data_IF_065501334277
#
_entry.id   IF_065501334277
#
_cell.length_a   1.000
_cell.length_b   1.000
_cell.length_c   1.000
_cell.angle_alpha   90.00
_cell.angle_beta   90.00
_cell.angle_gamma   90.00
#
_symmetry.space_group_name_H-M   'P 1'
#
loop_
_entity.id
_entity.type
_entity.pdbx_description
1 polymer ?
#
# COMPACT_ATOMS: atom_id res chain seq x y z
N UNK A 1 7.27 -11.30 -0.11
CA UNK A 1 7.43 -9.73 -0.90
C UNK A 1 6.24 -8.99 -0.62
N UNK A 2 5.14 -9.42 -1.13
CA UNK A 2 4.00 -8.64 -1.36
C UNK A 2 3.87 -7.79 -0.32
N UNK A 3 3.22 -8.37 1.30
CA UNK A 3 3.33 -7.30 2.94
C UNK A 3 4.22 -6.05 2.66
N UNK A 4 5.69 -6.40 2.16
CA UNK A 4 6.45 -5.86 2.15
C UNK A 4 5.95 -3.83 1.25
N UNK A 5 6.01 -4.81 0.00
CA UNK A 5 5.41 -4.20 -1.09
C UNK A 5 3.89 -3.12 -0.81
N UNK A 6 2.75 -3.88 0.21
CA UNK A 6 1.91 -3.33 0.91
C UNK A 6 2.29 -1.98 1.85
N UNK A 7 3.21 -2.39 2.66
CA UNK A 7 3.85 -1.31 3.30
C UNK A 7 4.29 -0.05 2.69
N UNK A 8 5.55 -0.85 2.11
CA UNK A 8 5.97 0.61 1.49
C UNK A 8 4.79 1.30 0.12
N UNK A 9 3.77 1.14 -0.46
CA UNK A 9 2.95 1.59 -0.65
C UNK A 9 1.91 2.46 0.35
N UNK A 10 1.55 1.93 1.01
CA UNK A 10 0.61 2.60 2.17
C UNK A 10 1.06 3.80 2.43
N UNK A 11 2.61 3.78 3.47
CA UNK A 11 3.25 4.75 3.91
C UNK A 11 4.13 5.69 3.10
N UNK A 12 3.94 5.58 1.79
CA UNK A 12 4.93 6.00 0.48
C UNK A 12 6.28 6.14 0.93
N UNK A 13 6.70 4.89 1.18
CA UNK A 13 8.13 4.84 1.26
C UNK A 13 8.78 4.66 0.16
N UNK A 14 8.38 4.86 -0.76
CA UNK A 14 9.01 4.47 -2.38
C UNK A 14 10.43 5.57 -2.39
N UNK A 15 11.07 5.30 -3.00
CA UNK A 15 12.38 6.50 -3.38
C UNK A 15 11.42 8.03 -3.88
N UNK A 16 12.30 9.13 -4.03
CA UNK A 16 11.72 10.19 -4.21
C UNK A 16 12.15 10.85 -6.22
N UNK A 17 12.45 9.46 -6.91
CA UNK A 17 12.56 9.14 -7.99
C UNK A 17 11.21 9.40 -8.88
N UNK A 18 11.28 9.89 -10.27
CA UNK A 18 10.02 9.67 -10.78
C UNK A 18 9.24 8.51 -10.57
N UNK A 19 7.70 8.34 -10.10
CA UNK A 19 7.62 7.16 -10.51
C UNK A 19 6.67 7.18 -11.79
N UNK A 20 7.06 5.80 -12.55
CA UNK A 20 6.85 5.48 -14.02
C UNK A 20 5.98 4.69 -14.35
N UNK A 21 4.63 4.17 -15.08
CA UNK A 21 4.24 3.10 -15.30
C UNK A 21 4.92 2.23 -16.10
N UNK A 22 5.37 1.10 -16.29
CA UNK A 22 5.94 0.23 -17.16
C UNK A 22 6.03 0.34 -18.46
N UNK A 23 4.97 0.88 -18.81
CA UNK A 23 5.39 1.98 -20.09
C UNK A 23 5.76 3.02 -20.52
N UNK A 24 6.31 3.99 -19.16
CA UNK A 24 6.74 5.00 -19.11
C UNK A 24 5.90 6.25 -19.10
N UNK A 25 4.99 6.26 -18.42
CA UNK A 25 4.02 7.16 -18.04
C UNK A 25 4.16 7.49 -17.16
N UNK A 26 4.41 8.87 -16.57
CA UNK A 26 4.59 9.53 -15.30
C UNK A 26 3.41 9.35 -14.08
N UNK A 27 3.94 8.87 -13.23
CA UNK A 27 2.88 8.61 -12.20
C UNK A 27 2.81 9.77 -11.16
N UNK A 28 1.67 10.29 -10.13
CA UNK A 28 1.98 10.93 -9.55
C UNK A 28 1.30 9.95 -8.06
N UNK A 29 1.49 9.95 -6.91
CA UNK A 29 0.57 9.33 -5.90
C UNK A 29 -0.22 10.52 -5.20
N UNK A 30 -1.44 10.84 -5.15
CA UNK A 30 -2.13 12.20 -4.43
C UNK A 30 -2.18 11.02 -3.25
N UNK A 31 -2.92 10.66 -3.40
CA UNK A 31 -3.33 9.48 -2.33
C UNK A 31 -3.29 8.03 -2.39
N UNK A 32 -2.85 7.02 -1.50
CA UNK A 32 -2.63 5.57 -2.09
C UNK A 32 -3.50 5.05 -1.77
N UNK A 33 -4.67 5.77 -1.12
CA UNK A 33 -5.95 4.85 -0.59
C UNK A 33 -6.29 4.16 0.56
N UNK A 34 -7.20 3.75 0.96
CA UNK A 34 -7.17 2.90 2.13
C UNK A 34 -7.04 1.33 2.04
N UNK A 35 -6.03 0.89 2.77
CA UNK A 35 -5.85 -0.70 2.91
C UNK A 35 -6.82 -1.61 3.18
N UNK A 36 -7.14 -2.10 2.67
CA UNK A 36 -8.69 -3.42 2.66
C UNK A 36 -8.17 -4.03 3.35
N UNK A 37 -8.95 -4.96 4.16
CA UNK A 37 -8.67 -6.04 4.70
C UNK A 37 -9.44 -7.41 4.80
N UNK A 38 -10.44 -7.18 3.89
CA UNK A 38 -11.37 -7.89 3.36
C UNK A 38 -11.41 -7.92 2.07
N UNK A 39 -12.28 -9.16 1.34
CA UNK A 39 -12.15 -9.70 -0.18
C UNK A 39 -12.34 -8.35 -1.07
N UNK A 40 -11.52 -8.00 -2.13
CA UNK A 40 -11.29 -7.40 -2.90
C UNK A 40 -10.31 -6.62 -3.18
N UNK A 41 -9.82 -5.69 -4.06
CA UNK A 41 -8.75 -4.86 -3.98
C UNK A 41 -8.30 -4.44 -2.82
N UNK A 42 -7.12 -4.18 -2.45
CA UNK A 42 -6.18 -3.88 -1.73
C UNK A 42 -6.01 -2.53 -1.13
N UNK A 43 -6.30 -1.93 -1.81
CA UNK A 43 -6.84 -0.20 -1.52
C UNK A 43 -7.57 0.58 -2.08
N UNK A 44 -8.70 0.79 -1.53
CA UNK A 44 -10.05 2.25 -2.03
C UNK A 44 -9.33 3.37 -2.03
N UNK A 45 -10.23 3.78 -2.97
CA UNK A 45 -10.13 5.30 -3.55
C UNK A 45 -8.86 5.87 -3.59
N UNK A 46 -7.90 5.14 -3.90
CA UNK A 46 -6.73 5.75 -4.52
C UNK A 46 -7.32 6.92 -5.39
N UNK A 47 -5.70 8.06 -5.14
CA UNK A 47 -6.04 8.74 -6.11
C UNK A 47 -4.61 9.31 -6.68
N UNK A 48 -4.17 8.98 -8.25
CA UNK A 48 -3.49 8.88 -8.79
C UNK A 48 -3.46 9.38 -10.23
N UNK A 49 -2.50 10.34 -10.51
CA UNK A 49 -2.19 11.20 -11.61
C UNK A 49 -1.26 10.00 -12.61
N UNK A 50 -1.79 9.40 -13.95
CA UNK A 50 -1.16 8.70 -14.97
C UNK A 50 -1.28 9.87 -15.68
N UNK A 51 0.29 10.16 -16.44
CA UNK A 51 0.29 10.98 -17.47
C UNK A 51 -0.85 12.13 -17.51
N UNK A 52 -0.37 13.04 -16.34
CA UNK A 52 -1.08 14.22 -16.26
C UNK A 52 -3.12 14.06 -15.85
N UNK A 53 -3.36 12.82 -16.04
CA UNK A 53 -4.55 13.04 -15.82
C UNK A 53 -5.25 11.90 -14.56
N UNK A 54 -6.12 12.65 -13.42
CA UNK A 54 -6.71 11.94 -12.14
C UNK A 54 -7.19 11.06 -12.35
N UNK A 55 -7.28 10.06 -11.48
CA UNK A 55 -7.44 8.52 -11.85
C UNK A 55 -7.75 8.33 -10.19
N UNK A 56 -9.19 7.73 -9.90
CA UNK A 56 -9.78 7.90 -8.87
C UNK A 56 -10.50 6.19 -8.95
N UNK A 57 -10.23 5.00 -7.77
CA UNK A 57 -10.13 3.91 -7.98
C UNK A 57 -9.23 3.11 -6.83
N UNK A 58 -8.96 2.08 -7.50
CA UNK A 58 -8.06 0.54 -6.67
C UNK A 58 -7.42 0.31 -6.74
N UNK A 59 -6.41 0.07 -6.03
CA UNK A 59 -4.74 -1.07 -6.14
C UNK A 59 -5.16 -2.03 -5.93
N UNK A 60 -4.31 -2.66 -6.78
CA UNK A 60 -3.76 -4.05 -6.05
C UNK A 60 -2.48 -4.44 -6.27
N UNK A 61 -1.49 -5.21 -5.40
CA UNK A 61 -0.37 -5.07 -5.27
C UNK A 61 0.06 -6.86 -5.41
N UNK A 62 1.21 -6.92 -6.18
CA UNK A 62 1.46 -8.33 -6.48
C UNK A 62 3.10 -8.49 -6.39
N UNK A 63 3.49 -9.33 -6.03
CA UNK A 63 4.88 -10.01 -5.84
C UNK A 63 5.29 -9.80 -7.82
N UNK A 64 4.47 -10.00 -8.49
CA UNK A 64 4.63 -10.87 -10.12
C UNK A 64 3.05 -9.69 -10.84
N UNK A 65 3.18 -9.72 -11.89
CA UNK A 65 2.11 -9.14 -12.41
C UNK A 65 1.16 -10.28 -13.10
N UNK A 66 1.99 -11.83 -12.97
CA UNK A 66 1.54 -12.55 -13.95
C UNK A 66 0.30 -13.14 -12.18
N UNK A 67 0.89 -12.65 -11.48
CA UNK A 67 -0.24 -12.94 -10.16
C UNK A 67 -1.58 -12.69 -9.98
N UNK A 68 -1.91 -11.50 -11.16
CA UNK A 68 -3.13 -11.09 -11.71
C UNK A 68 -3.64 -12.12 -12.26
N UNK A 69 -3.60 -12.91 -12.88
CA UNK A 69 -3.91 -13.91 -13.21
C UNK A 69 -4.46 -15.40 -12.76
N UNK A 70 -2.85 -15.43 -11.91
CA UNK A 70 -3.25 -16.55 -10.93
C UNK A 70 -4.45 -16.80 -10.09
N UNK A 71 -4.47 -15.14 -9.40
CA UNK A 71 -5.77 -14.48 -8.49
C UNK A 71 -7.13 -14.60 -9.67
N UNK A 72 -7.01 -14.40 -10.51
CA UNK A 72 -8.62 -14.91 -11.56
C UNK A 72 -8.48 -13.56 -11.65
N UNK A 73 -8.00 -12.31 -11.35
CA UNK A 73 -8.32 -11.02 -11.83
C UNK A 73 -9.02 -10.66 -13.00
N UNK A 74 -8.59 -11.38 -14.10
CA UNK A 74 -8.59 -11.16 -15.23
C UNK A 74 -10.28 -11.67 -15.26
N UNK A 75 -11.07 -11.81 -14.53
CA UNK A 75 -12.23 -12.62 -14.72
C UNK A 75 -13.02 -12.42 -13.55
N UNK A 76 -12.49 -11.50 -12.81
CA UNK A 76 -13.85 -10.95 -11.68
C UNK A 76 -13.47 -9.84 -11.56
N UNK A 77 -14.83 -9.01 -11.75
CA UNK A 77 -15.66 -7.90 -11.87
C UNK A 77 -15.23 -6.98 -10.82
N UNK A 78 -14.74 -7.45 -9.86
CA UNK A 78 -14.63 -6.69 -8.37
C UNK A 78 -13.22 -5.77 -8.85
N UNK A 79 -12.38 -6.56 -9.61
CA UNK A 79 -11.11 -5.60 -10.05
C UNK A 79 -11.20 -4.88 -10.69
N UNK A 80 -12.32 -5.04 -12.23
CA UNK A 80 -12.65 -3.79 -13.10
C UNK A 80 -11.66 -2.01 -12.36
N UNK A 81 -12.39 -2.22 -11.26
CA UNK A 81 -12.21 -0.68 -10.78
C UNK A 81 -10.66 -0.43 -10.32
N UNK A 82 -9.98 -1.74 -10.54
CA UNK A 82 -8.49 -1.50 -10.34
C UNK A 82 -7.94 -0.44 -11.32
N UNK A 83 -7.08 0.88 -11.00
CA UNK A 83 -6.57 1.77 -11.82
C UNK A 83 -5.03 1.55 -11.91
N UNK A 84 -4.25 1.21 -11.06
CA UNK A 84 -2.84 1.27 -11.34
C UNK A 84 -2.39 -0.40 -10.20
N UNK A 85 -2.35 -1.77 -11.16
CA UNK A 85 -1.98 -2.37 -10.46
C UNK A 85 -0.13 -2.21 -9.84
N UNK A 86 0.15 -2.44 -8.84
CA UNK A 86 1.33 -2.39 -8.26
C UNK A 86 2.08 -3.53 -8.48
N UNK A 87 3.56 -3.75 -8.86
CA UNK A 87 4.18 -4.81 -9.03
C UNK A 87 5.64 -5.17 -8.22
N UNK A 88 6.14 -6.23 -7.87
CA UNK A 88 7.72 -5.89 -7.66
C UNK A 88 8.19 -6.61 -8.97
N UNK A 89 7.64 -7.23 -10.06
CA UNK A 89 8.55 -8.26 -11.10
C UNK A 89 7.52 -7.70 -12.05
N UNK A 90 7.92 -7.34 -13.26
CA UNK A 90 6.68 -7.44 -14.67
C UNK A 90 7.29 -8.48 -15.23
N UNK A 91 6.26 -9.56 -15.53
CA UNK A 91 6.74 -10.23 -16.29
C UNK A 91 5.13 -10.69 -17.08
N UNK A 92 3.72 -9.87 -17.10
CA UNK A 92 2.86 -9.99 -17.66
C UNK A 92 2.20 -8.30 -17.43
N UNK A 93 1.27 -8.33 -18.53
CA UNK A 93 0.72 -7.08 -18.68
C UNK A 93 -0.82 -7.43 -18.38
N UNK A 94 -1.15 -6.95 -16.57
CA UNK A 94 -2.79 -6.96 -16.43
C UNK A 94 -3.58 -6.44 -17.72
N UNK A 95 -4.93 -7.31 -17.59
CA UNK A 95 -6.50 -6.99 -18.36
C UNK A 95 -7.90 -7.13 -17.53
N UNK A 96 -8.46 -5.90 -17.56
CA UNK A 96 -9.97 -6.03 -17.02
C UNK A 96 -10.58 -7.52 -18.10
N UNK A 97 -11.71 -7.61 -17.68
CA UNK A 97 -12.82 -8.74 -17.60
C UNK A 97 -13.41 -7.79 -18.97
N UNK A 98 -13.12 -7.26 -19.64
CA UNK A 98 -13.32 -6.84 -21.07
C UNK A 98 -12.39 -6.79 -22.16
N UNK A 99 -10.93 -7.12 -21.33
CA UNK A 99 -9.86 -7.46 -21.53
C UNK A 99 -9.05 -6.45 -22.38
N UNK A 100 -8.98 -5.03 -21.95
CA UNK A 100 -8.29 -3.66 -21.86
C UNK A 100 -7.19 -3.87 -20.89
N UNK A 101 -6.03 -3.56 -21.57
CA UNK A 101 -5.42 -3.19 -20.50
C UNK A 101 -4.88 -2.17 -19.68
N UNK A 102 -4.40 -2.61 -18.23
CA UNK A 102 -4.28 -1.88 -17.27
C UNK A 102 -3.04 -1.32 -17.12
N UNK A 103 -2.84 0.29 -17.15
CA UNK A 103 -1.51 0.69 -16.75
C UNK A 103 -0.54 -0.20 -15.36
N UNK A 104 -0.09 -0.51 -15.40
CA UNK A 104 0.60 -1.02 -14.07
C UNK A 104 1.95 -0.29 -13.65
N UNK A 105 2.59 -0.44 -12.60
CA UNK A 105 3.61 0.29 -11.86
C UNK A 105 4.51 -0.49 -10.91
N UNK A 106 5.99 -0.54 -11.37
CA UNK A 106 6.87 -1.71 -10.83
C UNK A 106 7.43 -0.64 -9.46
N UNK A 107 7.28 -1.32 -8.37
CA UNK A 107 8.01 -0.65 -6.92
C UNK A 107 8.60 -1.21 -6.44
N UNK A 108 9.92 -0.71 -6.41
CA UNK A 108 11.17 -1.29 -5.72
C UNK A 108 11.24 -0.76 -4.23
N UNK A 109 11.20 -1.85 -3.19
CA UNK A 109 11.18 -1.59 -1.72
C UNK A 109 12.79 -0.90 -1.55
N UNK A 110 12.79 -0.06 -0.90
CA UNK A 110 14.11 0.82 -0.83
C UNK A 110 14.93 0.13 0.01
N UNK A 111 16.50 0.06 -0.11
CA UNK A 111 17.23 -0.94 0.87
C UNK A 111 17.32 -0.68 2.37
N UNK A 112 16.94 0.49 2.38
CA UNK A 112 17.18 0.58 4.18
C UNK A 112 15.80 0.14 4.91
N UNK A 113 15.03 -0.13 3.80
CA UNK A 113 13.92 -0.53 4.27
C UNK A 113 14.04 -2.41 4.47
N UNK A 114 14.17 -2.58 3.39
CA UNK A 114 14.97 -4.21 3.55
C UNK A 114 15.70 -4.79 5.12
N UNK A 115 16.79 -3.72 4.76
CA UNK A 115 17.86 -3.58 5.84
C UNK A 115 17.22 -3.37 7.49
N UNK A 116 16.07 -2.80 7.37
CA UNK A 116 15.38 -2.71 8.11
C UNK A 116 14.57 -4.16 9.16
N UNK A 117 14.21 -4.70 8.11
CA UNK A 117 13.01 -5.94 8.40
C UNK A 117 13.80 -6.80 8.27
N UNK A 118 14.87 -6.90 8.02
CA UNK A 118 15.78 -8.38 8.48
C UNK A 118 16.57 -8.16 10.06
N UNK A 119 16.86 -6.80 10.42
CA UNK A 119 16.70 -6.36 12.12
C UNK A 119 15.51 -6.61 12.90
N UNK A 120 14.18 -6.99 12.66
CA UNK A 120 13.11 -6.17 12.96
C UNK A 120 12.85 -7.93 13.26
N UNK A 121 12.85 -8.68 11.92
CA UNK A 121 12.29 -9.96 12.06
C UNK A 121 12.99 -11.10 12.92
N UNK A 122 14.73 -11.12 12.85
CA UNK A 122 15.63 -11.79 13.09
C UNK A 122 16.03 -11.14 14.63
N UNK A 123 15.34 -10.18 15.38
CA UNK A 123 15.56 -9.91 16.35
C UNK A 123 14.46 -10.55 17.63
N UNK A 124 14.92 -11.36 18.69
CA UNK A 124 14.20 -12.15 20.13
C UNK A 124 13.83 -10.61 21.00
N UNK A 125 13.83 -9.48 20.25
CA UNK A 125 13.55 -8.34 21.69
C UNK A 125 11.56 -8.22 21.35
N UNK A 126 10.77 -9.12 22.40
CA UNK A 126 9.74 -9.16 22.41
C UNK A 126 8.91 -7.81 21.61
N UNK A 127 9.41 -6.26 21.77
CA UNK A 127 9.44 -5.38 21.22
C UNK A 127 10.67 -4.37 20.44
N UNK A 128 10.60 -4.35 19.02
CA UNK A 128 11.65 -4.03 18.66
C UNK A 128 12.30 -2.16 19.28
N UNK A 129 11.64 -1.65 19.45
CA UNK A 129 12.16 -0.10 19.78
C UNK A 129 12.21 0.04 21.75
N UNK A 130 12.03 -1.00 22.23
CA UNK A 130 12.46 -1.37 23.63
C UNK A 130 13.30 -0.16 23.78
N UNK A 131 14.53 -0.41 23.56
CA UNK A 131 15.60 0.05 23.41
C UNK A 131 15.51 1.47 23.53
N UNK A 132 14.94 1.97 22.77
CA UNK A 132 14.96 3.31 22.49
C UNK A 132 13.84 4.08 23.67
N UNK A 133 12.49 2.85 23.95
CA UNK A 133 12.24 3.84 24.75
C UNK A 133 12.03 4.21 26.09
N UNK A 134 13.19 3.52 26.80
CA UNK A 134 13.94 3.85 27.73
C UNK A 134 14.59 5.08 28.57
N UNK A 135 15.08 5.67 27.07
CA UNK A 135 15.13 6.95 27.58
C UNK A 135 14.19 8.23 27.31
N UNK A 136 12.73 7.50 26.93
CA UNK A 136 11.95 9.07 26.80
C UNK A 136 11.25 9.01 28.09
N UNK A 137 10.96 10.36 28.54
CA UNK A 137 10.38 10.81 29.41
C UNK A 137 8.87 10.08 29.99
N UNK A 138 8.28 9.71 30.59
CA UNK A 138 7.27 9.10 30.68
C UNK A 138 5.70 9.87 30.71
N UNK A 139 6.21 11.32 30.88
CA UNK A 139 4.80 12.18 30.22
C UNK A 139 5.08 12.58 29.07
N UNK A 140 5.90 12.25 28.18
CA UNK A 140 5.74 11.70 26.75
C UNK A 140 5.27 10.52 26.18
N UNK A 141 5.16 9.35 26.84
CA UNK A 141 4.84 8.17 26.68
C UNK A 141 2.92 8.47 27.20
N UNK A 142 2.93 9.25 28.20
CA UNK A 142 1.31 9.00 28.88
C UNK A 142 0.30 10.14 27.56
N UNK A 143 0.99 11.39 27.15
CA UNK A 143 0.28 11.86 26.16
C UNK A 143 0.57 11.59 25.13
N UNK A 144 1.69 10.38 24.15
CA UNK A 144 1.49 9.56 23.52
C UNK A 144 0.58 8.59 23.17
N UNK A 145 0.02 7.71 24.17
CA UNK A 145 -0.84 6.98 24.72
C UNK A 145 -2.12 7.89 24.74
N UNK A 146 -2.41 8.36 25.21
CA UNK A 146 -3.56 9.16 24.77
C UNK A 146 -4.34 10.01 23.61
N UNK A 147 -3.30 10.99 22.95
CA UNK A 147 -3.07 10.75 21.62
C UNK A 147 -3.45 9.74 20.51
N UNK A 148 -2.42 8.42 20.98
CA UNK A 148 -3.35 7.50 20.42
C UNK A 148 -4.65 6.27 20.74
N UNK A 149 -5.23 7.00 21.51
CA UNK A 149 -6.28 6.59 21.95
C UNK A 149 -7.43 7.06 21.55
N UNK A 150 -7.30 8.27 21.50
CA UNK A 150 -8.34 9.44 20.49
C UNK A 150 -7.86 9.22 18.98
N UNK A 151 -6.98 9.23 18.51
CA UNK A 151 -7.20 8.40 16.97
C UNK A 151 -7.71 7.20 17.19
N UNK A 152 -7.39 6.28 18.06
CA UNK A 152 -8.28 5.13 17.67
C UNK A 152 -10.07 5.04 17.94
N UNK A 153 -10.41 5.66 18.58
CA UNK A 153 -11.84 6.41 19.16
C UNK A 153 -12.06 6.73 17.54
N UNK A 154 -11.74 8.04 17.30
CA UNK A 154 -12.08 8.97 15.97
C UNK A 154 -12.26 7.62 15.13
N UNK A 155 -10.81 7.14 14.72
CA UNK A 155 -11.52 6.45 13.45
C UNK A 155 -12.84 5.15 13.59
N UNK A 156 -12.85 4.63 14.76
CA UNK A 156 -13.34 3.53 15.06
C UNK A 156 -15.22 4.51 14.96
N UNK A 157 -15.13 5.32 15.28
CA UNK A 157 -16.63 6.28 15.00
C UNK A 157 -16.83 6.57 14.32
N UNK A 158 -15.88 6.94 13.17
CA UNK A 158 -15.87 6.96 11.47
C UNK A 158 -16.30 6.03 11.01
N UNK A 159 -15.79 4.76 11.21
CA UNK A 159 -16.09 3.60 10.95
C UNK A 159 -18.00 3.10 11.15
N UNK A 160 -18.15 3.11 12.04
CA UNK A 160 -19.61 3.65 12.47
C UNK A 160 -20.26 3.75 11.79
N UNK A 161 -19.99 5.26 11.50
CA UNK A 161 -20.93 6.29 11.02
C UNK A 161 -20.98 6.34 8.85
N UNK A 162 -19.63 5.46 8.29
CA UNK A 162 -20.20 5.06 7.59
C UNK A 162 -21.29 4.08 7.12
N UNK A 163 -21.31 3.01 7.83
CA UNK A 163 -22.02 2.07 8.09
C UNK A 163 -23.92 2.17 8.48
N UNK A 164 -23.65 3.72 8.58
CA UNK A 164 -25.59 4.18 8.91
C UNK A 164 -26.04 4.86 7.77
#
# INVERSE_FOLDING_TARGET
MERLLHYVWKYKLYTATPLITTEGRPVQVIDPGMQNTDAGPDFFNAKIKIDGTLWVGSVEIHDKSSDWLLHHHDTDKAYDCVILPIIGFNDFQPVRTNGNPIPQMLLTVPENILRSIDWLLYREAALPCLEHITGIAPLHIACWMEALLSERLERKTHDIFLLL
#
